data_IF_794838502310
#
_entry.id   IF_794838502310
#
_cell.length_a   1.000
_cell.length_b   1.000
_cell.length_c   1.000
_cell.angle_alpha   90.00
_cell.angle_beta   90.00
_cell.angle_gamma   90.00
#
_symmetry.space_group_name_H-M   'P 1'
#
loop_
_entity.id
_entity.type
_entity.pdbx_description
1 polymer ?
#
# COMPACT_ATOMS: atom_id res chain seq x y z
N UNK A 1 14.88 -60.49 -49.34
CA UNK A 1 15.29 -59.16 -48.82
C UNK A 1 14.40 -58.16 -47.38
N UNK A 2 14.13 -59.15 -46.32
CA UNK A 2 13.44 -58.82 -45.43
C UNK A 2 14.71 -57.55 -44.67
N UNK A 3 13.23 -56.34 -44.96
CA UNK A 3 13.49 -55.50 -44.31
C UNK A 3 12.95 -55.07 -42.74
N UNK A 4 14.11 -55.08 -41.60
CA UNK A 4 13.43 -55.14 -40.07
C UNK A 4 12.78 -53.80 -40.17
N UNK A 5 11.94 -53.57 -39.45
CA UNK A 5 10.99 -52.57 -38.89
C UNK A 5 11.91 -51.98 -38.09
N UNK A 6 12.19 -49.94 -38.30
CA UNK A 6 13.09 -48.98 -37.77
C UNK A 6 12.20 -49.22 -36.38
N UNK A 7 12.54 -49.50 -35.25
CA UNK A 7 12.13 -49.07 -34.03
C UNK A 7 11.99 -47.28 -33.88
N UNK A 8 11.15 -46.70 -33.33
CA UNK A 8 10.94 -44.69 -33.06
C UNK A 8 11.81 -44.79 -32.13
N UNK A 9 12.49 -43.85 -32.25
CA UNK A 9 13.66 -43.47 -31.04
C UNK A 9 12.37 -43.53 -29.80
N UNK A 10 12.51 -44.31 -28.48
CA UNK A 10 11.96 -43.57 -27.15
C UNK A 10 12.41 -41.88 -26.18
N UNK A 11 11.72 -41.37 -26.21
CA UNK A 11 12.10 -40.24 -25.59
C UNK A 11 12.38 -40.39 -24.97
N UNK A 12 13.46 -39.42 -24.82
CA UNK A 12 14.10 -39.38 -23.22
C UNK A 12 13.75 -38.59 -22.43
N UNK A 13 13.43 -39.72 -21.63
CA UNK A 13 12.37 -38.80 -20.56
C UNK A 13 13.51 -37.18 -19.73
N UNK A 14 13.37 -36.20 -20.74
CA UNK A 14 13.24 -34.91 -19.70
C UNK A 14 13.40 -34.90 -18.30
N UNK A 15 14.53 -34.77 -17.39
CA UNK A 15 14.79 -34.85 -15.72
C UNK A 15 13.95 -33.45 -15.57
N UNK A 16 12.92 -33.22 -15.72
CA UNK A 16 12.07 -32.11 -15.11
C UNK A 16 13.28 -31.02 -13.95
N UNK A 17 13.70 -30.37 -14.66
CA UNK A 17 14.79 -29.74 -13.58
C UNK A 17 13.64 -29.02 -12.56
N UNK A 18 13.77 -29.30 -11.33
CA UNK A 18 13.10 -28.49 -10.10
C UNK A 18 13.10 -27.20 -10.09
N UNK A 19 12.49 -26.44 -9.85
CA UNK A 19 12.81 -24.93 -9.08
C UNK A 19 13.08 -24.91 -8.31
N UNK A 20 14.24 -24.78 -8.23
CA UNK A 20 14.82 -24.09 -6.58
C UNK A 20 14.82 -22.28 -6.08
N UNK A 21 14.13 -22.28 -4.83
CA UNK A 21 14.00 -21.07 -3.98
C UNK A 21 15.43 -20.66 -3.79
N UNK A 22 15.85 -19.62 -3.71
CA UNK A 22 16.98 -18.92 -2.89
C UNK A 22 17.14 -17.86 -2.61
N UNK A 23 17.78 -17.06 -1.92
CA UNK A 23 18.26 -15.75 -2.02
C UNK A 23 19.40 -14.92 -2.69
N UNK A 24 18.73 -13.85 -3.91
CA UNK A 24 19.69 -13.50 -4.35
C UNK A 24 20.85 -12.47 -3.65
N UNK A 25 21.95 -13.22 -4.14
CA UNK A 25 23.32 -12.13 -3.18
C UNK A 25 23.37 -10.90 -3.62
N UNK A 26 24.13 -10.25 -3.76
CA UNK A 26 24.18 -8.69 -3.65
C UNK A 26 24.76 -8.66 -5.52
N UNK A 27 25.72 -9.79 -5.71
CA UNK A 27 25.82 -9.47 -7.09
C UNK A 27 25.70 -10.10 -8.18
N UNK A 28 23.94 -10.59 -7.71
CA UNK A 28 23.17 -11.49 -8.14
C UNK A 28 21.96 -10.43 -9.01
N UNK A 29 21.71 -9.33 -8.08
CA UNK A 29 20.48 -8.18 -8.12
C UNK A 29 20.78 -7.22 -9.71
N UNK A 30 21.96 -7.04 -10.34
CA UNK A 30 21.45 -6.60 -11.84
C UNK A 30 21.31 -7.78 -12.85
N UNK A 31 21.77 -8.70 -12.55
CA UNK A 31 20.95 -9.98 -13.12
C UNK A 31 19.07 -10.09 -12.88
N UNK A 32 18.70 -10.30 -11.68
CA UNK A 32 17.38 -10.06 -11.44
C UNK A 32 16.60 -9.03 -11.89
N UNK A 33 17.83 -7.10 -11.81
CA UNK A 33 16.55 -6.44 -12.00
C UNK A 33 16.27 -6.61 -13.59
N UNK A 34 17.11 -6.97 -14.46
CA UNK A 34 17.34 -7.31 -16.00
C UNK A 34 16.12 -8.26 -15.87
N UNK A 35 15.69 -9.18 -15.15
CA UNK A 35 15.06 -10.51 -15.20
C UNK A 35 13.54 -9.27 -15.40
N UNK A 36 12.96 -8.84 -14.07
CA UNK A 36 12.04 -7.53 -13.90
C UNK A 36 11.90 -6.77 -14.79
N UNK A 37 12.66 -5.85 -15.07
CA UNK A 37 12.21 -4.91 -16.55
C UNK A 37 11.92 -5.99 -17.95
N UNK A 38 12.61 -6.78 -18.27
CA UNK A 38 12.40 -8.15 -19.33
C UNK A 38 10.29 -7.92 -18.72
N UNK A 39 9.86 -8.51 -17.37
CA UNK A 39 8.99 -8.77 -17.27
C UNK A 39 8.17 -7.78 -17.29
N UNK A 40 8.37 -6.70 -16.86
CA UNK A 40 7.34 -5.22 -16.83
C UNK A 40 7.78 -4.32 -18.18
N UNK A 41 8.53 -4.90 -19.44
CA UNK A 41 8.67 -4.48 -20.34
C UNK A 41 9.27 -2.80 -20.38
N UNK A 42 9.89 -2.89 -19.64
CA UNK A 42 10.86 -1.55 -19.29
C UNK A 42 12.32 -2.03 -19.34
N UNK A 43 12.87 -0.32 -20.22
CA UNK A 43 14.18 -0.37 -20.48
C UNK A 43 14.93 1.28 -19.58
N UNK A 44 15.10 1.22 -18.34
CA UNK A 44 15.08 2.43 -17.75
C UNK A 44 16.68 2.40 -18.07
N UNK A 45 16.86 3.80 -17.87
CA UNK A 45 18.43 4.59 -17.71
C UNK A 45 19.32 4.02 -16.95
N UNK A 46 20.74 4.33 -16.78
CA UNK A 46 21.63 3.96 -15.99
C UNK A 46 21.23 4.28 -14.68
N UNK A 47 20.84 5.45 -14.47
CA UNK A 47 20.72 6.39 -12.95
C UNK A 47 19.71 5.52 -12.63
N UNK A 48 18.09 5.61 -13.41
CA UNK A 48 17.12 4.67 -12.82
C UNK A 48 17.93 3.39 -11.89
N UNK A 49 18.64 2.76 -12.87
CA UNK A 49 19.19 1.25 -12.98
C UNK A 49 19.94 1.33 -11.09
N UNK A 50 20.83 2.15 -10.97
CA UNK A 50 21.65 2.63 -10.01
C UNK A 50 20.50 2.53 -9.07
N UNK A 51 19.79 3.66 -9.02
CA UNK A 51 18.47 3.56 -7.67
C UNK A 51 17.93 2.30 -7.47
N UNK A 52 17.76 1.55 -8.01
CA UNK A 52 17.15 0.12 -7.81
C UNK A 52 17.61 -0.81 -7.71
N UNK A 53 19.25 -0.88 -7.62
CA UNK A 53 19.89 -1.56 -7.64
C UNK A 53 20.79 -1.24 -5.90
N UNK A 54 20.54 -0.09 -5.65
CA UNK A 54 21.14 0.56 -4.16
C UNK A 54 19.58 0.29 -3.50
N UNK A 55 18.29 0.30 -3.56
CA UNK A 55 17.03 0.44 -2.63
C UNK A 55 17.16 -1.19 -2.24
N UNK A 56 17.62 -2.31 -3.82
CA UNK A 56 17.60 -3.31 -3.31
C UNK A 56 18.48 -3.97 -2.42
N UNK A 57 19.37 -3.35 -2.70
CA UNK A 57 20.25 -4.25 -1.13
C UNK A 57 19.89 -3.79 0.46
N UNK A 58 19.17 -3.57 0.71
CA UNK A 58 18.29 -3.34 2.17
C UNK A 58 17.41 -4.31 2.08
N UNK A 59 16.82 -5.08 0.84
CA UNK A 59 15.96 -5.83 0.92
C UNK A 59 15.77 -7.38 0.92
N UNK A 60 14.73 -7.66 1.38
CA UNK A 60 14.94 -9.62 1.08
C UNK A 60 14.60 -9.47 -0.39
N UNK A 61 15.64 -10.56 -1.39
CA UNK A 61 15.42 -11.27 -2.21
C UNK A 61 15.70 -12.67 -2.34
N UNK A 62 14.58 -12.55 -2.91
CA UNK A 62 14.19 -14.24 -3.15
C UNK A 62 13.93 -14.87 -4.71
N UNK A 63 15.17 -15.39 -5.34
CA UNK A 63 15.21 -15.59 -6.84
C UNK A 63 14.65 -17.30 -6.99
N UNK A 64 14.13 -17.29 -7.72
CA UNK A 64 13.58 -19.04 -8.27
C UNK A 64 15.06 -19.15 -9.56
N UNK A 65 15.02 -20.47 -9.35
CA UNK A 65 16.48 -20.73 -10.38
C UNK A 65 15.84 -22.03 -11.21
N UNK A 66 16.24 -22.08 -12.45
CA UNK A 66 15.89 -23.37 -13.25
C UNK A 66 17.61 -24.14 -13.61
N UNK A 67 17.87 -24.73 -12.33
CA UNK A 67 19.62 -25.00 -12.45
C UNK A 67 20.02 -23.42 -12.22
N UNK A 68 21.08 -23.48 -12.84
CA UNK A 68 21.87 -21.85 -12.51
C UNK A 68 21.28 -20.82 -13.15
N UNK A 69 19.89 -20.83 -13.76
CA UNK A 69 19.21 -20.11 -14.60
C UNK A 69 18.37 -19.42 -13.42
N UNK A 70 18.30 -17.52 -13.79
CA UNK A 70 17.52 -17.20 -12.32
C UNK A 70 15.86 -17.10 -13.21
N UNK A 71 14.96 -17.41 -13.25
CA UNK A 71 13.62 -17.29 -13.85
C UNK A 71 12.27 -16.72 -12.86
N UNK A 72 12.78 -16.42 -11.62
CA UNK A 72 12.12 -15.61 -11.29
C UNK A 72 12.73 -14.99 -10.18
N UNK A 73 11.92 -13.41 -9.82
CA UNK A 73 12.14 -12.97 -8.86
C UNK A 73 11.11 -12.24 -8.04
N UNK A 74 11.57 -11.91 -6.63
CA UNK A 74 10.80 -11.06 -6.14
C UNK A 74 11.44 -10.21 -4.69
N UNK A 75 11.53 -8.99 -4.28
CA UNK A 75 12.10 -8.25 -3.43
C UNK A 75 10.99 -8.05 -2.15
N UNK A 76 10.79 -8.09 -1.12
CA UNK A 76 10.80 -6.96 -0.37
C UNK A 76 11.23 -6.54 0.49
N UNK A 77 10.68 -4.90 0.98
CA UNK A 77 11.22 -3.91 2.04
C UNK A 77 10.95 -4.04 3.42
N UNK A 78 11.83 -3.86 4.20
CA UNK A 78 11.69 -4.19 5.44
C UNK A 78 10.73 -3.21 6.58
N UNK A 79 9.88 -2.44 5.69
CA UNK A 79 8.58 -1.70 6.19
C UNK A 79 8.12 -2.02 7.19
N UNK A 80 7.66 -0.87 8.40
CA UNK A 80 6.86 -1.12 9.10
C UNK A 80 5.50 -0.17 8.88
N UNK A 81 4.52 -0.74 8.92
CA UNK A 81 2.93 0.09 8.65
C UNK A 81 2.16 0.52 10.17
N UNK A 82 1.98 2.03 10.08
CA UNK A 82 0.91 1.34 10.84
C UNK A 82 -0.48 0.73 11.05
N UNK A 83 -0.87 0.60 12.05
CA UNK A 83 -2.25 -0.59 12.19
C UNK A 83 -2.79 0.13 13.22
N UNK A 84 -4.37 -0.12 13.17
CA UNK A 84 -5.12 0.24 14.21
C UNK A 84 -4.22 0.27 15.63
N UNK A 85 -4.03 1.71 16.53
CA UNK A 85 -3.35 0.91 17.58
C UNK A 85 -1.97 0.94 17.68
N UNK A 86 -1.31 1.00 16.54
CA UNK A 86 0.04 0.69 16.40
C UNK A 86 0.90 0.35 14.97
N UNK A 87 1.82 -0.28 15.27
CA UNK A 87 2.83 -0.08 14.35
C UNK A 87 3.41 -2.15 14.06
N UNK A 88 3.96 -2.55 13.04
CA UNK A 88 3.92 -3.55 12.64
C UNK A 88 4.86 -4.06 11.71
N UNK A 89 6.16 -4.40 11.71
CA UNK A 89 6.75 -5.11 11.02
C UNK A 89 5.88 -6.08 9.52
N UNK A 90 6.48 -5.29 8.28
CA UNK A 90 5.54 -4.87 6.93
C UNK A 90 6.18 -5.87 5.92
N UNK A 91 7.17 -6.97 5.72
CA UNK A 91 7.58 -7.17 4.45
C UNK A 91 6.71 -6.93 3.41
N UNK A 92 7.49 -5.88 2.55
CA UNK A 92 6.60 -5.35 1.27
C UNK A 92 7.19 -5.34 0.26
N UNK A 93 5.90 -6.38 -0.63
CA UNK A 93 6.51 -7.33 -1.88
C UNK A 93 6.68 -6.26 -3.09
N UNK A 94 7.45 -6.27 -3.60
CA UNK A 94 7.67 -5.53 -4.57
C UNK A 94 9.05 -5.95 -6.14
N UNK A 95 8.75 -6.04 -6.99
CA UNK A 95 9.67 -6.47 -8.02
C UNK A 95 9.13 -7.69 -8.77
N UNK A 96 7.95 -8.25 -8.58
CA UNK A 96 7.43 -9.42 -8.44
C UNK A 96 7.46 -9.82 -9.86
N UNK A 97 8.59 -10.51 -10.43
CA UNK A 97 8.65 -11.15 -12.38
C UNK A 97 8.87 -12.74 -12.11
N UNK A 98 8.81 -13.39 -13.27
CA UNK A 98 9.27 -14.49 -14.13
C UNK A 98 8.99 -14.21 -15.30
N UNK A 99 10.27 -15.21 -15.43
CA UNK A 99 10.69 -15.37 -16.96
C UNK A 99 9.26 -15.76 -18.14
N UNK A 100 8.91 -14.86 -19.13
CA UNK A 100 7.75 -15.58 -19.88
C UNK A 100 7.99 -16.72 -20.06
N UNK A 101 9.21 -17.73 -20.23
CA UNK A 101 9.78 -19.28 -20.69
C UNK A 101 9.34 -20.03 -19.79
N UNK A 102 8.72 -19.45 -18.77
CA UNK A 102 8.43 -20.10 -17.29
C UNK A 102 7.58 -19.62 -16.26
N UNK A 103 6.62 -18.74 -17.28
CA UNK A 103 4.99 -18.29 -16.72
C UNK A 103 4.30 -20.13 -16.35
N UNK A 104 3.27 -20.17 -15.53
CA UNK A 104 1.88 -21.15 -15.09
C UNK A 104 2.95 -22.24 -14.82
N UNK A 105 4.38 -22.46 -14.34
CA UNK A 105 4.61 -23.71 -13.70
C UNK A 105 5.11 -23.31 -12.28
N UNK A 106 4.57 -22.53 -11.29
CA UNK A 106 4.35 -22.52 -9.96
C UNK A 106 5.46 -21.51 -9.60
N UNK A 107 5.79 -20.79 -10.54
CA UNK A 107 7.86 -20.05 -9.83
C UNK A 107 7.24 -19.13 -8.68
N UNK A 108 5.70 -17.96 -9.41
CA UNK A 108 5.55 -16.94 -8.49
C UNK A 108 5.05 -17.80 -7.10
N UNK A 109 4.16 -18.96 -7.04
CA UNK A 109 3.56 -19.78 -5.99
C UNK A 109 4.62 -20.18 -5.20
N UNK A 110 5.47 -20.46 -5.57
CA UNK A 110 7.07 -20.97 -5.17
C UNK A 110 7.67 -19.89 -3.78
N UNK A 111 8.06 -18.63 -4.72
CA UNK A 111 8.37 -17.50 -4.51
C UNK A 111 7.76 -16.73 -3.38
N UNK A 112 6.31 -16.80 -3.86
CA UNK A 112 5.55 -16.57 -2.04
C UNK A 112 5.75 -17.46 -1.00
N UNK A 113 5.63 -18.63 -1.62
CA UNK A 113 5.78 -19.43 -0.27
C UNK A 113 7.04 -19.09 0.70
N UNK A 114 8.02 -18.75 0.07
CA UNK A 114 9.36 -18.65 1.08
C UNK A 114 9.37 -17.24 1.70
N UNK A 115 8.84 -16.37 1.16
CA UNK A 115 8.52 -14.92 1.19
C UNK A 115 7.67 -15.06 2.46
N UNK A 116 6.74 -16.12 2.68
CA UNK A 116 5.87 -16.18 3.43
C UNK A 116 6.44 -17.10 4.89
N UNK A 117 7.30 -17.87 4.53
CA UNK A 117 8.40 -19.01 5.53
C UNK A 117 9.26 -17.62 5.87
N UNK A 118 9.88 -17.10 5.39
CA UNK A 118 10.78 -15.39 5.62
C UNK A 118 9.73 -15.03 6.84
N UNK A 119 8.81 -14.43 6.91
CA UNK A 119 8.23 -13.47 7.07
C UNK A 119 7.82 -13.98 8.39
N UNK A 120 7.46 -15.57 8.90
CA UNK A 120 7.12 -16.33 9.55
C UNK A 120 8.42 -16.26 10.74
N UNK A 121 9.66 -16.51 9.74
CA UNK A 121 10.33 -16.75 10.97
C UNK A 121 10.77 -15.44 11.93
N UNK A 122 10.80 -13.86 10.79
CA UNK A 122 11.34 -13.17 11.42
C UNK A 122 9.96 -12.70 12.06
N UNK A 123 9.42 -13.29 12.65
CA UNK A 123 7.92 -13.05 13.40
C UNK A 123 7.11 -11.90 12.87
N UNK A 124 7.19 -11.50 11.40
CA UNK A 124 6.48 -10.22 10.92
C UNK A 124 4.82 -10.83 10.88
N UNK A 125 4.46 -10.25 11.24
CA UNK A 125 2.79 -11.16 11.51
C UNK A 125 2.21 -10.32 10.05
N UNK A 126 2.01 -9.58 9.57
CA UNK A 126 1.57 -8.94 7.78
C UNK A 126 2.57 -8.94 7.30
N UNK A 127 2.02 -9.44 5.72
CA UNK A 127 3.07 -8.62 4.43
C UNK A 127 2.14 -7.64 3.84
N UNK A 128 2.30 -7.16 3.01
CA UNK A 128 2.09 -6.22 2.07
C UNK A 128 2.62 -5.83 0.54
N UNK A 129 1.53 -5.63 -0.67
CA UNK A 129 2.04 -5.18 -1.84
C UNK A 129 1.25 -4.37 -2.15
N UNK A 130 1.64 -3.52 -3.34
CA UNK A 130 1.02 -2.91 -4.16
C UNK A 130 0.37 -3.78 -5.54
N UNK A 131 -0.74 -4.00 -6.08
CA UNK A 131 -0.83 -4.81 -6.94
C UNK A 131 -1.00 -4.32 -8.01
N UNK A 132 -0.26 -4.61 -9.11
CA UNK A 132 0.01 -3.71 -10.59
C UNK A 132 -1.45 -5.22 -11.18
N UNK A 133 -1.58 -6.05 -10.55
CA UNK A 133 -2.98 -6.63 -11.33
C UNK A 133 -3.92 -7.58 -10.33
N UNK A 134 -4.60 -6.87 -9.70
CA UNK A 134 -5.53 -7.27 -8.96
C UNK A 134 -6.31 -9.00 -8.94
N UNK A 135 -6.06 -9.21 -10.38
CA UNK A 135 -6.55 -11.14 -10.16
C UNK A 135 -5.35 -12.04 -10.38
N UNK A 136 -4.15 -11.94 -9.28
CA UNK A 136 -3.01 -12.07 -9.34
C UNK A 136 -3.00 -12.35 -7.68
N UNK A 137 -3.52 -11.96 -6.92
CA UNK A 137 -2.66 -11.62 -5.07
C UNK A 137 -3.58 -12.30 -4.75
N UNK A 138 -4.97 -12.07 -4.81
CA UNK A 138 -6.13 -12.85 -4.06
C UNK A 138 -5.60 -14.53 -3.40
N UNK A 139 -5.20 -15.03 -4.60
CA UNK A 139 -4.80 -16.63 -4.47
C UNK A 139 -3.83 -16.89 -3.23
N UNK A 140 -3.08 -16.16 -2.88
CA UNK A 140 -2.27 -16.54 -2.64
C UNK A 140 -2.79 -15.70 -0.77
N UNK A 141 -4.09 -14.78 -0.25
CA UNK A 141 -4.55 -14.63 0.35
C UNK A 141 -4.11 -12.94 1.11
N UNK A 142 -3.92 -12.29 -0.17
CA UNK A 142 -3.82 -10.94 -0.04
C UNK A 142 -5.11 -10.50 -0.11
N UNK A 143 -5.77 -9.62 0.85
CA UNK A 143 -7.22 -8.42 0.43
C UNK A 143 -6.65 -7.22 0.11
N UNK A 144 -7.42 -6.57 -0.29
CA UNK A 144 -7.54 -5.11 -0.79
C UNK A 144 -7.64 -4.10 0.46
N UNK A 145 -6.64 -3.83 1.63
CA UNK A 145 -7.38 -2.94 3.00
C UNK A 145 -6.96 -1.71 2.79
N UNK A 146 -6.73 -1.18 1.57
CA UNK A 146 -6.56 0.63 1.76
C UNK A 146 -7.20 0.67 0.50
N UNK A 147 -7.82 1.88 0.02
CA UNK A 147 -8.17 2.46 -1.20
C UNK A 147 -8.20 3.82 -1.26
N UNK A 148 -7.93 4.38 -2.18
CA UNK A 148 -7.71 5.76 -2.65
C UNK A 148 -8.59 6.42 -4.00
N UNK A 149 -9.21 7.14 -3.80
CA UNK A 149 -9.70 8.22 -4.56
C UNK A 149 -9.03 9.07 -5.77
N UNK A 150 -9.06 9.25 -6.98
CA UNK A 150 -8.59 10.10 -7.25
C UNK A 150 -9.83 11.01 -7.72
N UNK A 151 -9.44 12.34 -7.33
CA UNK A 151 -10.41 13.50 -6.96
C UNK A 151 -9.69 14.38 -8.37
N UNK A 152 -10.93 15.46 -8.96
CA UNK A 152 -10.11 15.97 -10.01
C UNK A 152 -10.93 17.29 -9.50
N UNK A 153 -10.37 18.71 -9.82
CA UNK A 153 -11.11 19.92 -9.04
C UNK A 153 -10.78 20.66 -10.32
N UNK A 154 -11.78 21.75 -10.80
CA UNK A 154 -11.90 22.63 -11.90
C UNK A 154 -11.23 24.19 -11.26
N UNK A 155 -9.98 24.34 -11.40
CA UNK A 155 -9.35 25.64 -10.59
C UNK A 155 -9.28 26.79 -11.39
N UNK A 156 -10.04 26.75 -12.69
CA UNK A 156 -10.11 27.94 -13.18
C UNK A 156 -10.85 28.97 -12.70
N UNK A 157 -11.90 28.79 -11.70
CA UNK A 157 -12.35 29.87 -11.27
C UNK A 157 -11.78 28.87 -8.86
N UNK A 158 -11.99 30.11 -8.46
CA UNK A 158 -11.85 30.26 -7.05
C UNK A 158 -12.40 28.99 -6.24
N UNK A 159 -12.08 28.12 -5.41
CA UNK A 159 -12.46 26.84 -4.88
C UNK A 159 -13.95 27.27 -3.77
N UNK A 160 -14.34 26.88 -3.86
CA UNK A 160 -15.77 27.50 -3.20
C UNK A 160 -15.80 26.50 -2.32
N UNK A 161 -15.67 26.93 -0.51
CA UNK A 161 -15.62 26.28 0.64
C UNK A 161 -16.81 26.73 1.11
N UNK A 162 -17.44 25.41 2.33
CA UNK A 162 -17.94 25.68 3.08
C UNK A 162 -17.28 26.11 4.46
N UNK A 163 -16.19 26.04 4.98
CA UNK A 163 -15.94 26.46 5.69
C UNK A 163 -14.78 27.54 5.74
N UNK A 164 -14.18 28.10 6.63
CA UNK A 164 -13.48 29.03 6.46
C UNK A 164 -11.84 28.24 6.85
N UNK A 165 -11.11 28.55 5.65
CA UNK A 165 -9.44 28.17 5.77
C UNK A 165 -8.71 28.35 7.16
N UNK A 166 -8.02 27.85 7.49
CA UNK A 166 -6.53 28.21 8.30
C UNK A 166 -6.37 29.87 7.59
N UNK A 167 -5.84 30.55 8.85
CA UNK A 167 -5.19 31.99 8.07
C UNK A 167 -3.75 32.09 8.35
N UNK A 168 -3.10 30.96 8.99
CA UNK A 168 -1.91 30.74 9.13
C UNK A 168 -1.15 31.07 7.97
N UNK A 169 0.22 31.85 7.84
CA UNK A 169 0.76 31.79 6.25
C UNK A 169 1.63 30.22 5.54
N UNK A 170 1.02 30.48 4.54
CA UNK A 170 1.61 29.44 3.87
C UNK A 170 3.09 29.95 3.02
N UNK A 171 4.16 28.59 3.10
CA UNK A 171 5.33 29.06 2.83
C UNK A 171 5.78 28.28 1.86
N UNK A 172 6.33 28.37 0.68
CA UNK A 172 7.20 27.36 0.27
C UNK A 172 8.31 26.78 1.28
N UNK A 173 8.78 25.37 0.51
CA UNK A 173 9.70 24.77 1.56
C UNK A 173 10.88 24.46 0.15
N UNK A 174 12.05 24.01 0.25
CA UNK A 174 12.79 23.85 -0.40
C UNK A 174 12.59 22.15 -0.47
N UNK A 175 12.71 21.10 -1.32
CA UNK A 175 12.82 19.97 -1.35
C UNK A 175 13.62 19.33 -0.38
N UNK A 176 14.92 19.82 -0.33
CA UNK A 176 16.17 19.53 0.21
C UNK A 176 16.22 19.49 1.73
N UNK A 177 14.82 20.08 2.22
CA UNK A 177 14.64 20.18 4.05
C UNK A 177 13.43 19.54 3.76
N UNK A 178 12.74 18.90 3.15
CA UNK A 178 11.62 17.87 3.51
C UNK A 178 11.75 16.95 4.25
N UNK A 179 12.41 16.30 4.39
CA UNK A 179 12.94 15.01 5.81
C UNK A 179 13.11 15.61 6.99
N UNK A 180 13.40 17.28 7.21
CA UNK A 180 13.53 17.46 8.69
C UNK A 180 12.37 18.32 9.18
N UNK A 181 11.76 18.65 8.02
CA UNK A 181 10.53 19.29 8.22
C UNK A 181 9.11 18.55 8.34
N UNK A 182 8.70 17.75 7.26
CA UNK A 182 8.07 16.97 6.89
C UNK A 182 8.27 15.82 7.47
N UNK A 183 9.21 15.11 7.71
CA UNK A 183 9.60 14.05 8.55
C UNK A 183 8.97 13.79 10.04
N UNK A 184 9.12 14.30 10.74
CA UNK A 184 8.46 15.08 12.18
C UNK A 184 7.09 15.21 12.21
N UNK A 185 6.65 15.40 10.74
CA UNK A 185 5.26 16.01 11.25
C UNK A 185 4.14 14.71 10.64
N UNK A 186 5.16 14.06 9.47
CA UNK A 186 4.07 12.50 9.63
C UNK A 186 4.56 11.33 10.27
N UNK A 187 5.48 11.46 11.07
CA UNK A 187 5.59 10.59 12.08
C UNK A 187 4.64 10.56 13.41
N UNK A 188 4.37 12.06 13.53
CA UNK A 188 3.31 11.99 14.36
C UNK A 188 1.60 11.93 13.88
N UNK A 189 1.39 12.28 13.03
CA UNK A 189 0.48 11.82 12.05
C UNK A 189 0.04 11.11 11.87
N UNK A 190 1.10 10.10 11.25
CA UNK A 190 0.92 8.67 10.46
C UNK A 190 -0.20 7.58 11.79
N UNK A 191 0.44 7.71 12.93
CA UNK A 191 -0.32 6.95 13.78
C UNK A 191 -1.43 6.55 13.52
N UNK A 192 -1.90 7.58 13.73
CA UNK A 192 -3.34 8.08 13.85
C UNK A 192 -4.45 7.30 12.62
N UNK A 193 -3.75 7.17 11.35
CA UNK A 193 -4.44 6.37 10.40
C UNK A 193 -3.79 5.42 9.76
N UNK A 194 -4.59 3.90 9.76
CA UNK A 194 -3.45 2.91 9.33
C UNK A 194 -3.59 2.71 7.90
N UNK A 195 -2.47 1.81 7.41
CA UNK A 195 -1.77 1.52 6.65
C UNK A 195 -0.73 2.46 6.24
N UNK A 196 -0.08 3.47 6.82
CA UNK A 196 0.85 4.15 6.22
C UNK A 196 2.34 3.62 7.09
N UNK A 197 3.86 4.08 5.71
CA UNK A 197 5.05 3.20 6.04
C UNK A 197 5.51 4.40 6.61
N UNK A 198 6.64 3.80 7.69
CA UNK A 198 7.36 4.65 8.31
C UNK A 198 8.46 5.21 7.10
N UNK A 199 7.99 6.08 7.02
CA UNK A 199 9.02 7.17 6.26
C UNK A 199 10.57 7.10 6.41
N UNK A 200 11.50 6.75 6.22
CA UNK A 200 12.85 6.93 6.56
C UNK A 200 13.56 8.47 5.49
N UNK A 201 14.59 8.90 6.37
CA UNK A 201 15.14 9.79 5.82
C UNK A 201 15.30 9.60 3.82
N UNK A 202 16.21 8.46 3.48
CA UNK A 202 16.45 8.10 2.49
C UNK A 202 14.79 7.86 1.54
N UNK A 203 13.82 7.39 2.28
CA UNK A 203 12.43 7.14 1.37
C UNK A 203 11.97 8.53 0.92
N UNK A 204 12.13 9.71 2.01
CA UNK A 204 11.65 10.91 1.61
C UNK A 204 12.93 11.63 0.50
N UNK A 205 14.17 10.82 0.11
CA UNK A 205 14.56 11.38 -0.75
C UNK A 205 14.71 11.40 -2.24
N UNK A 206 14.95 9.67 -1.79
CA UNK A 206 14.58 8.48 -3.37
C UNK A 206 13.64 8.62 -3.68
N UNK A 207 11.87 8.61 -2.79
CA UNK A 207 11.02 8.36 -3.47
C UNK A 207 10.35 9.64 -3.49
N UNK A 208 9.96 10.77 -2.08
CA UNK A 208 9.24 11.59 -2.69
C UNK A 208 9.97 12.87 -3.33
N UNK A 209 11.10 13.00 -3.42
CA UNK A 209 11.79 14.12 -3.68
C UNK A 209 12.79 14.28 -4.89
N UNK A 210 12.12 12.69 -5.88
CA UNK A 210 12.46 12.93 -6.63
C UNK A 210 12.56 14.22 -8.08
N UNK A 211 13.63 14.28 -8.45
CA UNK A 211 13.06 15.07 -9.90
C UNK A 211 11.99 15.21 -10.74
N UNK A 212 12.31 13.72 -11.27
CA UNK A 212 11.94 12.93 -12.95
C UNK A 212 10.68 12.76 -12.57
N UNK A 213 9.75 12.35 -12.78
CA UNK A 213 8.70 11.51 -12.90
C UNK A 213 8.49 10.86 -13.22
N UNK A 214 8.60 9.29 -13.46
CA UNK A 214 8.30 8.30 -13.59
C UNK A 214 7.52 7.92 -15.00
N UNK A 215 6.51 8.54 -14.92
CA UNK A 215 5.19 8.23 -15.63
C UNK A 215 5.01 9.37 -16.46
N UNK A 216 5.46 10.65 -15.98
CA UNK A 216 5.25 11.97 -17.39
C UNK A 216 6.37 12.99 -16.78
N UNK A 217 7.11 13.06 -17.99
CA UNK A 217 8.36 13.63 -17.89
C UNK A 217 8.32 15.20 -17.71
N UNK A 218 6.73 15.56 -19.18
CA UNK A 218 6.53 16.78 -18.78
C UNK A 218 6.54 17.67 -17.26
N UNK A 219 6.06 17.02 -16.02
CA UNK A 219 5.88 17.51 -14.90
C UNK A 219 6.88 18.00 -14.12
N UNK A 220 6.67 18.88 -13.07
CA UNK A 220 7.98 19.96 -12.49
C UNK A 220 8.48 18.84 -11.44
N UNK A 221 10.11 19.19 -10.82
CA UNK A 221 10.20 18.81 -10.00
C UNK A 221 9.11 18.98 -8.80
N UNK A 222 9.45 18.43 -7.69
CA UNK A 222 8.34 18.52 -6.31
C UNK A 222 8.62 19.75 -6.00
N UNK A 223 7.36 20.88 -5.26
CA UNK A 223 7.02 21.64 -5.06
C UNK A 223 6.39 21.25 -3.65
N UNK A 224 6.79 21.77 -2.80
CA UNK A 224 6.11 21.96 -1.03
C UNK A 224 5.80 23.00 -0.75
N UNK A 225 4.87 23.05 -0.31
CA UNK A 225 3.63 24.03 0.47
C UNK A 225 3.55 23.62 2.19
N UNK A 226 3.65 24.55 3.12
CA UNK A 226 3.53 23.91 4.27
C UNK A 226 2.72 25.39 5.23
N UNK A 227 1.48 25.18 5.32
CA UNK A 227 1.21 26.03 6.53
C UNK A 227 1.36 26.00 7.90
N UNK A 228 2.15 27.45 8.20
CA UNK A 228 2.40 27.55 9.24
C UNK A 228 3.69 27.61 9.54
N UNK A 229 5.32 28.13 9.98
CA UNK A 229 6.22 28.18 9.88
C UNK A 229 7.43 27.31 11.03
N UNK A 230 7.75 26.53 10.59
CA UNK A 230 9.01 25.82 11.56
C UNK A 230 9.72 26.04 12.28
N UNK A 231 10.01 27.79 11.70
CA UNK A 231 11.21 28.29 12.33
C UNK A 231 10.83 29.76 12.83
N UNK A 232 9.11 29.87 13.83
CA UNK A 232 9.35 31.20 13.72
C UNK A 232 10.01 31.25 15.20
N UNK A 233 11.08 32.35 15.33
CA UNK A 233 11.52 33.08 16.50
C UNK A 233 11.04 33.36 17.55
N UNK A 234 11.29 32.85 18.81
CA UNK A 234 10.39 33.01 20.26
C UNK A 234 8.97 32.95 20.22
N UNK A 235 8.31 32.02 19.40
CA UNK A 235 6.76 31.17 19.62
C UNK A 235 7.23 30.09 20.35
N UNK A 236 6.11 30.17 21.24
CA UNK A 236 6.19 29.07 22.11
C UNK A 236 6.23 27.69 21.49
N UNK A 237 6.93 26.78 21.64
CA UNK A 237 7.17 25.36 21.31
C UNK A 237 6.21 25.06 20.23
N UNK A 238 4.60 25.21 20.85
CA UNK A 238 3.14 24.82 19.46
C UNK A 238 3.37 26.00 18.55
N UNK A 239 3.64 26.67 18.72
CA UNK A 239 3.37 27.69 17.50
C UNK A 239 4.88 27.53 16.57
N UNK A 240 5.77 26.74 16.72
CA UNK A 240 6.65 26.74 15.57
C UNK A 240 6.50 25.32 14.55
N UNK A 241 5.27 24.58 14.74
CA UNK A 241 4.66 23.40 14.28
C UNK A 241 4.21 24.09 12.74
N UNK A 242 4.26 23.04 11.79
CA UNK A 242 3.72 23.23 10.25
C UNK A 242 1.93 22.45 11.05
N UNK A 243 1.33 22.88 10.43
CA UNK A 243 -0.38 22.30 10.47
C UNK A 243 -0.92 21.51 9.85
N UNK A 244 0.16 21.22 8.08
CA UNK A 244 0.04 20.79 7.59
C UNK A 244 0.94 21.33 6.19
N UNK A 245 0.83 20.54 5.27
CA UNK A 245 1.80 20.35 4.12
C UNK A 245 0.85 19.84 2.39
N UNK A 246 1.45 20.70 1.68
CA UNK A 246 0.95 19.43 0.17
C UNK A 246 2.32 19.67 -0.71
N UNK A 247 2.45 18.42 -1.12
CA UNK A 247 3.78 17.80 -2.18
C UNK A 247 2.61 17.99 -3.54
N UNK A 248 3.11 18.67 -4.49
CA UNK A 248 2.36 18.76 -5.73
C UNK A 248 3.83 18.93 -6.93
N UNK A 249 3.11 18.79 -8.11
CA UNK A 249 3.96 18.86 -9.24
C UNK A 249 3.04 19.64 -10.39
N UNK A 250 3.55 20.84 -11.42
CA UNK A 250 3.11 21.41 -11.90
C UNK A 250 3.39 21.01 -13.67
N UNK A 251 2.19 21.25 -14.57
CA UNK A 251 2.70 20.83 -15.60
C UNK A 251 2.07 21.59 -16.94
N UNK A 252 2.52 22.09 -17.46
CA UNK A 252 1.99 23.46 -18.65
C UNK A 252 0.96 22.45 -20.16
N UNK A 253 0.10 22.97 -20.56
CA UNK A 253 -0.30 22.65 -21.52
C UNK A 253 -0.50 24.03 -22.93
N UNK A 254 0.21 23.41 -24.08
CA UNK A 254 0.03 24.23 -25.12
C UNK A 254 -1.57 25.03 -25.34
N UNK A 255 -1.90 23.91 -25.35
CA UNK A 255 -3.88 24.40 -25.77
C UNK A 255 -4.68 24.45 -24.45
N UNK A 256 -4.58 23.89 -22.97
CA UNK A 256 -5.69 24.10 -22.51
C UNK A 256 -5.04 24.25 -20.61
N UNK A 257 -5.09 25.19 -20.39
CA UNK A 257 -5.05 25.56 -18.73
C UNK A 257 -3.96 24.38 -17.95
N UNK A 258 -2.63 24.75 -17.13
CA UNK A 258 -1.86 23.74 -16.83
C UNK A 258 -2.75 23.18 -15.93
N UNK A 259 -1.55 21.91 -15.52
CA UNK A 259 -2.25 21.03 -14.21
C UNK A 259 -1.45 21.14 -13.20
N UNK A 260 -2.15 20.88 -11.82
CA UNK A 260 -1.56 20.74 -10.72
C UNK A 260 -1.78 19.54 -10.41
N UNK A 261 -0.34 18.48 -10.42
CA UNK A 261 -0.94 17.42 -9.71
C UNK A 261 -0.43 17.56 -8.34
N UNK A 262 -1.28 16.66 -7.38
CA UNK A 262 -1.37 16.63 -5.99
C UNK A 262 -0.65 14.99 -5.72
N UNK A 263 0.65 15.17 -5.04
CA UNK A 263 1.00 13.72 -4.63
C UNK A 263 0.72 13.39 -3.18
N UNK A 264 0.78 14.45 -2.09
CA UNK A 264 0.30 14.20 -0.90
C UNK A 264 0.29 15.28 -0.31
N UNK A 265 -1.15 15.00 0.51
CA UNK A 265 -1.78 16.52 1.57
C UNK A 265 -1.92 15.90 2.72
N UNK A 266 -1.21 16.40 3.95
CA UNK A 266 -1.45 16.36 5.01
C UNK A 266 -2.13 17.48 6.18
N UNK A 267 -3.14 17.72 6.84
CA UNK A 267 -3.58 18.34 7.85
C UNK A 267 -3.79 18.31 9.14
N UNK A 268 -3.16 19.16 10.12
CA UNK A 268 -4.31 18.70 11.28
C UNK A 268 -5.47 18.72 11.44
N UNK A 269 -6.27 19.87 10.55
CA UNK A 269 -7.66 20.32 10.84
C UNK A 269 -8.16 20.10 9.48
N UNK A 270 -9.69 20.10 9.25
CA UNK A 270 -10.32 20.51 8.49
C UNK A 270 -10.23 22.06 7.88
N UNK A 271 -9.58 23.44 8.36
CA UNK A 271 -9.68 24.39 8.32
C UNK A 271 -7.78 24.36 7.63
N UNK A 272 -7.10 23.76 8.08
CA UNK A 272 -5.17 23.74 7.49
C UNK A 272 -5.70 23.26 5.64
N UNK A 273 -6.16 21.94 6.36
CA UNK A 273 -7.03 21.25 4.93
C UNK A 273 -7.59 22.16 3.97
N UNK A 274 -8.66 22.94 4.58
CA UNK A 274 -9.53 23.91 3.35
C UNK A 274 -8.13 24.95 2.93
N UNK A 275 -7.22 25.38 3.66
CA UNK A 275 -6.16 26.32 3.12
C UNK A 275 -4.98 26.34 2.08
N UNK A 276 -4.93 24.92 2.29
CA UNK A 276 -3.56 23.92 1.21
C UNK A 276 -4.75 23.63 -0.05
N UNK A 277 -5.64 23.02 -0.26
CA UNK A 277 -6.54 23.10 -1.02
C UNK A 277 -6.57 24.64 -1.77
N UNK A 278 -7.04 25.93 -0.92
CA UNK A 278 -7.41 26.98 -1.70
C UNK A 278 -6.23 27.09 -2.60
N UNK A 279 -4.87 27.28 -1.55
CA UNK A 279 -3.80 27.60 -2.23
C UNK A 279 -3.26 26.90 -3.49
N UNK A 280 -3.42 25.25 -3.61
CA UNK A 280 -3.90 24.42 -5.15
C UNK A 280 -4.14 25.38 -6.28
N UNK A 281 -5.76 25.64 -5.50
CA UNK A 281 -6.62 26.17 -6.61
C UNK A 281 -6.32 27.63 -6.81
N UNK A 282 -5.08 28.04 -6.50
CA UNK A 282 -5.28 29.21 -6.61
C UNK A 282 -3.33 29.70 -7.20
N UNK A 283 -3.17 28.27 -7.78
CA UNK A 283 -1.90 28.74 -8.23
C UNK A 283 -2.03 28.87 -10.18
N UNK A 284 -1.25 30.42 -10.24
CA UNK A 284 -1.52 31.04 -11.60
C UNK A 284 -1.01 29.86 -12.60
N UNK A 285 -1.85 29.99 -13.86
CA UNK A 285 -1.41 29.82 -15.26
C UNK A 285 -1.91 28.09 -14.98
N UNK A 286 -2.65 27.56 -14.16
CA UNK A 286 -3.27 26.30 -14.26
C UNK A 286 -5.35 26.50 -14.28
N UNK A 287 -5.82 25.28 -14.09
CA UNK A 287 -7.13 25.00 -14.37
C UNK A 287 -7.77 23.93 -14.14
N UNK A 288 -6.82 22.90 -13.89
CA UNK A 288 -7.21 22.23 -13.16
C UNK A 288 -5.91 21.28 -11.89
N UNK A 289 -6.67 20.60 -11.20
CA UNK A 289 -5.72 19.84 -10.22
C UNK A 289 -6.24 18.76 -10.17
N UNK A 290 -5.24 17.30 -10.21
CA UNK A 290 -5.64 16.04 -10.33
C UNK A 290 -4.88 15.34 -8.85
N UNK A 291 -5.43 14.90 -8.24
CA UNK A 291 -5.03 14.34 -6.70
C UNK A 291 -5.61 12.48 -6.65
N UNK A 292 -4.15 12.05 -7.46
CA UNK A 292 -4.49 10.27 -6.78
C UNK A 292 -4.46 9.83 -5.33
N UNK A 293 -5.11 8.97 -4.92
CA UNK A 293 -5.07 8.33 -4.21
C UNK A 293 -5.10 8.67 -2.43
N UNK A 294 -6.29 9.38 -2.85
CA UNK A 294 -7.02 10.91 -1.94
C UNK A 294 -7.92 9.68 -1.16
N UNK A 295 -7.84 9.62 0.45
CA UNK A 295 -8.72 9.12 1.27
C UNK A 295 -9.96 8.86 0.94
N UNK A 296 -10.52 7.79 1.25
CA UNK A 296 -12.72 7.37 1.11
C UNK A 296 -13.36 8.69 1.78
N UNK A 297 -12.53 8.84 3.22
CA UNK A 297 -13.14 9.72 4.30
C UNK A 297 -12.19 11.62 4.05
N UNK A 298 -11.89 11.57 2.62
CA UNK A 298 -11.07 12.98 2.03
C UNK A 298 -12.13 14.18 3.03
N UNK A 299 -11.75 15.44 3.57
CA UNK A 299 -12.87 16.13 4.15
C UNK A 299 -13.18 17.48 3.22
N UNK A 300 -12.40 17.20 2.39
CA UNK A 300 -12.95 17.80 0.71
C UNK A 300 -13.85 17.76 0.33
N UNK A 301 -14.03 16.49 0.20
CA UNK A 301 -15.93 15.98 -0.56
C UNK A 301 -16.37 16.54 0.33
N UNK A 302 -16.48 17.07 1.86
CA UNK A 302 -17.54 17.52 2.38
C UNK A 302 -17.81 19.22 3.10
N UNK A 303 -16.19 19.38 2.80
CA UNK A 303 -16.57 21.00 2.59
C UNK A 303 -16.12 21.47 1.45
N UNK A 304 -16.06 21.42 0.21
CA UNK A 304 -16.31 21.88 -0.69
C UNK A 304 -17.79 22.15 -1.05
N UNK A 305 -17.94 23.07 -1.66
CA UNK A 305 -19.34 23.63 -1.80
C UNK A 305 -20.15 23.28 -2.96
N UNK A 306 -19.40 23.04 -4.21
CA UNK A 306 -19.79 22.65 -5.08
C UNK A 306 -18.93 21.56 -6.20
N UNK A 307 -20.26 20.12 -5.39
CA UNK A 307 -19.68 19.17 -6.49
C UNK A 307 -19.28 19.12 -7.91
N UNK A 308 -19.85 19.58 -9.09
CA UNK A 308 -19.24 20.20 -10.34
C UNK A 308 -18.09 20.25 -10.27
N UNK A 309 -17.24 21.28 -9.39
CA UNK A 309 -16.13 21.97 -9.08
C UNK A 309 -14.94 20.47 -8.43
N UNK A 310 -15.47 20.12 -7.87
CA UNK A 310 -14.63 18.54 -7.10
C UNK A 310 -15.17 17.43 -7.31
N UNK A 311 -14.56 16.59 -8.07
CA UNK A 311 -15.34 15.09 -8.54
C UNK A 311 -14.65 13.99 -8.17
N UNK A 312 -15.04 13.19 -7.62
CA UNK A 312 -14.24 12.21 -7.73
C UNK A 312 -14.73 11.10 -8.40
N UNK A 313 -13.64 10.85 -9.91
CA UNK A 313 -12.93 10.23 -10.90
C UNK A 313 -13.22 9.09 -10.98
N UNK A 314 -12.43 8.58 -10.00
CA UNK A 314 -12.00 7.38 -9.73
C UNK A 314 -11.77 6.36 -8.96
N UNK A 315 -12.09 5.21 -8.01
CA UNK A 315 -11.39 4.89 -7.02
C UNK A 315 -11.09 3.78 -7.01
N UNK A 316 -10.02 3.14 -6.98
CA UNK A 316 -8.61 2.03 -6.75
C UNK A 316 -8.71 0.97 -5.21
N UNK A 317 -8.24 0.12 -5.54
CA UNK A 317 -7.52 -0.47 -4.26
C UNK A 317 -5.89 -0.51 -4.54
N UNK A 318 -5.29 -0.03 -3.11
CA UNK A 318 -4.36 0.18 -2.97
C UNK A 318 -3.13 -0.50 -2.30
N UNK A 319 -3.42 -0.31 -0.96
CA UNK A 319 -2.20 -1.42 -0.46
C UNK A 319 -3.13 -2.73 -0.01
N UNK A 320 -2.39 -3.78 -0.62
CA UNK A 320 -2.88 -4.97 -0.20
C UNK A 320 -2.13 -5.82 0.75
N UNK A 321 -3.13 -6.20 1.87
CA UNK A 321 -2.69 -6.69 3.27
C UNK A 321 -2.56 -8.56 3.22
N UNK A 322 -1.35 -9.21 3.55
CA UNK A 322 -1.75 -10.62 4.07
C UNK A 322 -1.15 -10.75 5.22
N UNK A 323 -2.34 -11.34 6.11
CA UNK A 323 -2.45 -12.03 7.66
C UNK A 323 -1.18 -13.18 7.33
N UNK A 324 0.05 -13.36 7.84
CA UNK A 324 0.93 -14.25 8.05
C UNK A 324 0.77 -15.02 9.24
N UNK A 325 0.59 -13.95 10.41
CA UNK A 325 0.14 -14.47 11.42
C UNK A 325 -0.68 -13.90 11.85
N UNK A 326 -2.22 -14.93 12.14
CA UNK A 326 -3.37 -14.48 12.27
C UNK A 326 -3.93 -14.14 13.31
N UNK A 327 -3.77 -14.75 14.70
CA UNK A 327 -3.07 -14.42 15.84
C UNK A 327 -2.70 -13.35 16.41
N UNK A 328 -1.71 -12.77 15.70
CA UNK A 328 -0.45 -12.21 15.83
C UNK A 328 -1.12 -10.81 15.99
N UNK A 329 -1.66 -10.87 14.41
CA UNK A 329 -2.14 -9.86 13.42
C UNK A 329 -3.41 -9.42 14.54
N UNK A 330 -4.04 -9.64 15.02
CA UNK A 330 -5.19 -9.72 15.74
C UNK A 330 -5.27 -9.04 16.67
N UNK A 331 -4.11 -9.71 17.48
CA UNK A 331 -3.62 -9.40 18.90
C UNK A 331 -2.89 -7.98 19.54
N UNK A 332 -2.70 -7.64 18.22
CA UNK A 332 -1.62 -6.60 17.67
C UNK A 332 -2.17 -5.00 17.78
N UNK A 333 -3.61 -5.49 17.25
CA UNK A 333 -4.30 -4.11 16.66
C UNK A 333 -5.55 -3.83 18.13
N UNK A 334 -5.79 -2.40 18.52
CA UNK A 334 -6.67 -2.12 19.00
C UNK A 334 -8.21 -2.34 18.18
N UNK A 335 -8.84 -2.15 19.18
CA UNK A 335 -10.37 -2.73 19.36
C UNK A 335 -11.15 -1.65 19.34
N UNK A 336 -12.19 -1.52 19.11
CA UNK A 336 -13.33 -0.23 18.98
C UNK A 336 -14.40 -0.31 19.91
N UNK A 337 -14.33 -1.84 20.00
CA UNK A 337 -15.85 -2.34 20.48
C UNK A 337 -15.78 -3.59 20.89
N UNK A 338 -16.21 -4.19 22.14
CA UNK A 338 -16.55 -5.07 22.52
C UNK A 338 -16.80 -6.65 21.71
N UNK A 339 -16.46 -7.58 21.27
CA UNK A 339 -17.08 -8.53 20.27
C UNK A 339 -16.34 -9.88 20.99
N UNK A 340 -17.20 -11.50 20.93
CA UNK A 340 -17.24 -12.36 21.06
C UNK A 340 -17.52 -13.45 20.16
N UNK A 341 -16.92 -13.82 19.61
CA UNK A 341 -17.50 -14.67 17.95
C UNK A 341 -16.48 -15.54 17.90
N UNK A 342 -16.70 -17.15 17.30
CA UNK A 342 -16.23 -18.02 16.56
C UNK A 342 -15.94 -17.71 15.21
N UNK A 343 -14.91 -17.62 14.63
CA UNK A 343 -14.26 -17.32 13.21
C UNK A 343 -13.75 -18.48 12.69
N UNK A 344 -14.51 -19.22 11.87
CA UNK A 344 -13.66 -20.22 10.89
C UNK A 344 -13.00 -19.32 9.73
N UNK A 345 -11.64 -19.54 9.48
CA UNK A 345 -10.70 -18.81 8.72
C UNK A 345 -10.12 -20.18 7.91
N UNK A 346 -10.67 -19.66 6.43
CA UNK A 346 -9.88 -20.65 5.15
C UNK A 346 -8.45 -20.30 4.81
N UNK A 347 -7.58 -21.17 5.05
CA UNK A 347 -6.26 -20.49 4.55
C UNK A 347 -5.21 -21.79 3.96
N UNK A 348 -5.22 -21.61 2.77
CA UNK A 348 -5.06 -23.16 2.04
C UNK A 348 -3.45 -22.84 1.94
N UNK A 349 -2.76 -21.59 2.30
CA UNK A 349 -1.46 -21.29 1.87
C UNK A 349 -0.45 -21.47 3.33
N UNK A 350 -1.53 -20.94 4.23
CA UNK A 350 -0.59 -20.69 5.98
C UNK A 350 -1.73 -21.44 6.53
N UNK A 351 -1.94 -23.19 6.66
CA UNK A 351 -2.67 -24.10 7.20
C UNK A 351 -2.18 -23.60 9.01
N UNK A 352 -1.88 -23.16 9.65
CA UNK A 352 -1.35 -22.44 10.82
C UNK A 352 -3.04 -21.64 11.18
N UNK A 353 -3.03 -20.77 10.08
CA UNK A 353 -3.75 -19.73 10.56
C UNK A 353 -5.62 -20.44 10.06
N UNK A 354 -5.71 -21.24 9.46
CA UNK A 354 -6.67 -22.33 9.25
C UNK A 354 -7.91 -23.02 10.42
N UNK A 355 -8.98 -22.62 10.21
CA UNK A 355 -9.94 -23.08 11.21
C UNK A 355 -10.50 -22.47 12.29
N UNK A 356 -11.30 -23.00 13.01
CA UNK A 356 -12.13 -22.19 14.10
C UNK A 356 -10.97 -21.53 15.07
N UNK A 357 -11.21 -20.31 15.50
CA UNK A 357 -10.97 -19.73 16.47
C UNK A 357 -11.93 -18.60 17.04
N UNK A 358 -12.05 -18.77 18.53
CA UNK A 358 -12.58 -17.56 19.29
C UNK A 358 -11.66 -16.24 19.24
N UNK A 359 -12.13 -15.21 18.78
CA UNK A 359 -12.19 -13.94 18.76
C UNK A 359 -12.98 -13.42 20.18
N UNK A 360 -12.44 -12.86 20.95
CA UNK A 360 -12.77 -12.28 21.87
C UNK A 360 -12.10 -11.21 22.38
N UNK A 361 -12.36 -9.85 22.10
CA UNK A 361 -11.71 -8.42 21.98
C UNK A 361 -12.32 -7.27 22.60
N UNK A 362 -11.89 -5.99 23.09
CA UNK A 362 -12.47 -4.86 23.78
C UNK A 362 -11.75 -3.94 23.09
N UNK A 363 -11.74 -2.42 23.94
CA UNK A 363 -10.80 -1.91 23.62
C UNK A 363 -9.81 -1.92 24.82
N UNK A 364 -9.83 -2.88 25.79
CA UNK A 364 -8.61 -3.20 26.90
C UNK A 364 -7.75 -4.51 26.50
N UNK A 365 -8.64 -4.87 25.32
CA UNK A 365 -7.37 -5.88 24.79
C UNK A 365 -8.12 -7.00 23.76
N UNK A 366 -7.29 -8.02 23.65
CA UNK A 366 -8.00 -9.16 22.61
C UNK A 366 -7.38 -10.56 22.67
N UNK A 367 -7.53 -11.49 22.62
CA UNK A 367 -7.06 -12.75 22.76
C UNK A 367 -8.02 -14.01 20.93
N UNK A 368 -6.95 -14.93 20.97
CA UNK A 368 -7.89 -15.32 19.42
C UNK A 368 -7.37 -16.79 19.73
N UNK A 369 -8.21 -17.64 20.16
CA UNK A 369 -7.68 -18.96 20.10
C UNK A 369 -8.56 -19.99 19.36
N UNK A 370 -7.89 -21.26 19.39
CA UNK A 370 -8.52 -22.17 18.44
C UNK A 370 -9.50 -22.54 19.32
N UNK A 371 -10.61 -23.58 19.23
CA UNK A 371 -11.78 -23.70 19.40
C UNK A 371 -12.64 -24.96 18.69
N UNK A 372 -13.34 -25.40 19.33
CA UNK A 372 -14.22 -26.69 18.70
C UNK A 372 -15.71 -26.07 18.47
N UNK A 373 -16.24 -24.94 19.27
CA UNK A 373 -17.50 -24.57 19.29
C UNK A 373 -17.93 -24.29 17.35
N UNK A 374 -19.34 -24.22 16.88
CA UNK A 374 -19.52 -23.83 15.64
C UNK A 374 -19.35 -22.32 15.73
N UNK A 375 -19.14 -22.30 14.37
CA UNK A 375 -18.29 -20.83 13.95
C UNK A 375 -19.62 -20.25 14.03
N UNK A 376 -19.16 -18.83 14.11
CA UNK A 376 -20.39 -17.57 13.72
C UNK A 376 -20.35 -16.90 12.71
N UNK A 377 -18.92 -17.20 12.28
CA UNK A 377 -18.53 -16.32 10.98
C UNK A 377 -17.53 -17.15 10.16
N UNK A 378 -17.62 -17.83 8.52
CA UNK A 378 -17.04 -18.75 8.20
C UNK A 378 -16.62 -17.20 6.65
N UNK A 379 -15.38 -16.69 6.57
CA UNK A 379 -14.58 -16.15 5.81
C UNK A 379 -12.76 -16.84 5.15
N UNK A 380 -12.90 -16.52 3.69
CA UNK A 380 -11.63 -16.57 3.66
C UNK A 380 -10.14 -15.52 4.46
N UNK A 381 -9.33 -15.73 4.16
CA UNK A 381 -8.04 -15.14 4.81
C UNK A 381 -7.52 -13.84 3.82
N UNK A 382 -7.91 -14.12 2.68
CA UNK A 382 -8.32 -12.98 2.16
C UNK A 382 -8.97 -11.83 2.08
N UNK A 383 -10.58 -11.93 2.82
CA UNK A 383 -11.37 -11.12 3.05
C UNK A 383 -10.91 -10.83 4.43
N UNK A 384 -10.46 -11.42 5.11
CA UNK A 384 -10.71 -11.04 6.73
C UNK A 384 -9.24 -10.01 6.82
N UNK A 385 -8.14 -10.47 5.84
CA UNK A 385 -7.38 -9.41 5.43
C UNK A 385 -7.28 -7.87 4.72
N UNK A 386 -8.56 -7.96 4.12
CA UNK A 386 -9.30 -6.65 3.41
C UNK A 386 -10.13 -5.85 4.56
N UNK A 387 -10.25 -6.47 5.75
CA UNK A 387 -11.21 -5.93 6.64
C UNK A 387 -10.10 -5.59 8.09
N UNK A 388 -8.69 -6.21 7.87
CA UNK A 388 -7.80 -5.85 8.99
C UNK A 388 -7.52 -4.62 9.34
N UNK A 389 -7.19 -3.85 8.62
CA UNK A 389 -7.21 -2.25 8.84
C UNK A 389 -8.41 -1.54 9.07
N UNK A 390 -9.26 -2.12 9.12
CA UNK A 390 -10.78 -1.38 9.12
C UNK A 390 -11.86 -0.71 8.30
N UNK A 391 -11.27 -0.83 6.94
CA UNK A 391 -11.46 -0.12 5.37
C UNK A 391 -12.40 -1.13 4.89
N UNK A 392 -12.36 -2.51 5.08
CA UNK A 392 -13.29 -2.84 4.43
C UNK A 392 -14.55 -3.79 5.09
N UNK A 393 -15.76 -3.54 5.33
CA UNK A 393 -16.99 -3.94 6.50
C UNK A 393 -16.84 -5.36 6.02
N UNK A 394 -16.84 -6.43 7.19
CA UNK A 394 -17.39 -8.27 7.06
C UNK A 394 -18.87 -8.10 6.53
N UNK A 395 -20.22 -7.19 7.06
CA UNK A 395 -21.12 -7.26 6.76
C UNK A 395 -21.43 -6.95 4.87
N UNK A 396 -20.29 -6.14 4.86
CA UNK A 396 -20.56 -5.80 3.21
C UNK A 396 -19.85 -7.51 2.74
N UNK A 397 -19.15 -7.97 3.02
CA UNK A 397 -18.34 -9.06 2.50
C UNK A 397 -19.75 -10.25 2.51
N UNK A 398 -20.53 -10.45 3.40
CA UNK A 398 -21.53 -11.28 4.01
C UNK A 398 -22.67 -10.95 2.33
N UNK A 399 -22.97 -10.01 2.29
CA UNK A 399 -23.74 -9.06 1.67
C UNK A 399 -23.25 -9.37 0.07
N UNK A 400 -22.10 -9.65 -0.17
CA UNK A 400 -21.68 -10.58 -1.24
C UNK A 400 -20.94 -11.42 -1.74
N UNK A 401 -21.34 -12.30 -0.54
CA UNK A 401 -21.07 -14.03 -0.73
C UNK A 401 -20.05 -13.91 -0.35
N UNK A 402 -19.25 -12.74 0.32
CA UNK A 402 -17.53 -13.91 0.20
C UNK A 402 -17.36 -14.53 1.74
N UNK A 403 -18.30 -14.24 2.64
CA UNK A 403 -18.24 -14.57 4.16
C UNK A 403 -19.91 -15.15 4.57
N UNK A 404 -19.26 -16.25 5.10
CA UNK A 404 -20.58 -16.91 5.66
C UNK A 404 -21.22 -16.64 6.97
N UNK A 405 -22.11 -15.45 7.40
CA UNK A 405 -22.41 -15.29 8.94
C UNK A 405 -23.31 -16.49 9.32
N UNK A 406 -23.06 -17.45 10.17
CA UNK A 406 -23.82 -18.59 11.04
C UNK A 406 -24.79 -17.84 12.19
N UNK A 407 -24.37 -16.84 12.81
CA UNK A 407 -25.11 -16.19 14.19
C UNK A 407 -24.86 -15.26 13.72
N UNK A 408 -26.67 -14.14 13.81
CA UNK A 408 -27.12 -13.28 13.36
C UNK A 408 -26.79 -11.81 13.93
N UNK A 409 -26.23 -11.19 13.19
CA UNK A 409 -25.52 -9.96 14.14
C UNK A 409 -23.67 -10.08 14.69
N UNK A 410 -22.90 -10.75 14.14
CA UNK A 410 -21.95 -11.39 14.31
C UNK A 410 -20.82 -10.50 13.36
N UNK A 411 -21.47 -10.27 11.97
CA UNK A 411 -20.79 -9.47 10.68
C UNK A 411 -20.88 -7.87 11.58
N UNK A 412 -22.15 -7.70 11.89
CA UNK A 412 -22.19 -6.13 12.54
C UNK A 412 -21.10 -6.05 13.73
N UNK A 413 -21.56 -6.99 14.83
CA UNK A 413 -20.45 -6.65 16.14
C UNK A 413 -19.02 -6.72 15.61
N UNK A 414 -18.52 -7.21 14.54
CA UNK A 414 -17.07 -7.40 13.97
C UNK A 414 -16.87 -6.16 13.47
N UNK A 415 -17.77 -5.34 12.47
CA UNK A 415 -17.58 -4.49 12.41
C UNK A 415 -17.87 -3.03 12.91
N UNK A 416 -17.95 -2.93 14.29
CA UNK A 416 -18.06 -2.19 15.08
C UNK A 416 -16.96 -2.57 16.20
N UNK A 417 -16.20 -3.11 16.03
CA UNK A 417 -15.17 -3.78 16.73
C UNK A 417 -13.95 -3.77 15.81
N UNK A 418 -14.09 -3.68 14.60
CA UNK A 418 -12.98 -3.31 13.57
C UNK A 418 -13.02 -1.71 13.15
N UNK A 419 -13.50 -1.16 13.59
CA UNK A 419 -14.52 0.50 13.57
C UNK A 419 -12.81 1.42 13.81
N UNK A 420 -12.78 2.02 12.43
CA UNK A 420 -11.10 3.20 12.88
C UNK A 420 -12.04 4.78 12.81
N UNK A 421 -11.17 5.25 13.41
CA UNK A 421 -12.13 6.77 13.48
C UNK A 421 -11.40 7.41 12.03
N UNK A 422 -10.36 7.30 11.21
CA UNK A 422 -9.76 7.25 10.00
C UNK A 422 -9.85 6.24 9.13
N UNK A 423 -10.63 6.00 8.12
CA UNK A 423 -10.34 4.81 6.89
C UNK A 423 -8.79 4.86 6.70
N UNK A 424 -8.40 3.31 6.32
CA UNK A 424 -7.22 3.35 6.48
C UNK A 424 -6.72 3.70 4.59
N UNK A 425 -5.57 4.46 4.75
CA UNK A 425 -5.08 5.37 3.69
C UNK A 425 -3.49 5.33 3.46
N UNK A 426 -3.08 4.82 2.38
CA UNK A 426 -1.47 5.34 2.07
C UNK A 426 -1.47 5.74 0.72
N UNK A 427 -0.55 6.48 0.43
CA UNK A 427 0.04 6.76 -1.10
C UNK A 427 1.40 6.53 -1.40
N UNK A 428 1.94 5.87 -0.39
CA UNK A 428 3.17 5.56 -0.09
C UNK A 428 2.95 4.11 -1.49
N UNK A 429 3.37 3.96 -2.68
CA UNK A 429 3.54 3.20 -3.64
C UNK A 429 5.26 2.69 -3.34
N UNK A 430 5.20 1.72 -3.90
CA UNK A 430 6.65 0.47 -3.54
C UNK A 430 7.16 -0.92 -4.45
#
# INVERSE_FOLDING_TARGET
MDMEPVQPPTPSASSASSIQFRDVPEAGIDRALSLAYLAFHESPEEEKRKHHHDLLLGCTRIGAYDGDELVGFLAAFPFTISVPGGELPCPSVTFVSVAPTHRRRGVLSGMIAELFAKATAEAAPIAALWASEDAIYGRFGFGPATHGNTVEIDSRRPLALRIAPDERPLRLLDPSDAPDVLGPYYDRTRAERPGRLVRTEAWWREEWMVTEDEEDDELSPPRIVTLGSPDAPGAPAEAGHIAGYAIYRTKTRDDAPGLVRLDDLEADTPAAAAALWRYLASIDLTGQIRAWGRPLDDPLLLFAADRDQVRVTGQSPALWVRLIDVRAALTARSWAAPVDAVIDVRDDRLPANAGRHRLTASPEGCTYERTDRPADLTLDIRDLAAAYLGGTAIDALVRAGLAQEHTPGTATALDAALHTDRLPHTVDEF
#
